data_IF_677505264847
#
_entry.id   IF_677505264847
#
_cell.length_a   1.000
_cell.length_b   1.000
_cell.length_c   1.000
_cell.angle_alpha   90.00
_cell.angle_beta   90.00
_cell.angle_gamma   90.00
#
_symmetry.space_group_name_H-M   'P 1'
#
loop_
_entity.id
_entity.type
_entity.pdbx_description
1 polymer ?
#
# COMPACT_ATOMS: atom_id res chain seq x y z
N UNK A 1 -1.56 -28.71 24.93
CA UNK A 1 -0.99 -27.68 25.09
C UNK A 1 -0.01 -27.81 26.07
N UNK A 2 1.50 -27.78 25.78
CA UNK A 2 2.40 -27.63 26.58
C UNK A 2 2.59 -26.60 27.80
N UNK A 3 2.84 -27.24 29.22
CA UNK A 3 3.32 -26.15 30.12
C UNK A 3 4.39 -24.92 29.44
N UNK A 4 5.20 -25.27 28.72
CA UNK A 4 5.92 -23.70 28.69
C UNK A 4 5.48 -23.16 27.72
N UNK A 5 4.32 -23.34 26.63
CA UNK A 5 3.47 -22.52 26.24
C UNK A 5 2.40 -21.99 26.74
N UNK A 6 1.85 -22.79 27.92
CA UNK A 6 1.10 -22.28 29.28
C UNK A 6 1.96 -20.93 29.85
N UNK A 7 2.69 -21.09 30.24
CA UNK A 7 3.59 -20.24 31.04
C UNK A 7 3.73 -18.89 30.25
N UNK A 8 4.19 -18.64 29.19
CA UNK A 8 3.93 -18.02 28.11
C UNK A 8 2.64 -16.98 28.29
N UNK A 9 1.77 -18.11 28.10
CA UNK A 9 0.01 -17.66 27.81
C UNK A 9 -0.37 -16.87 28.80
N UNK A 10 0.39 -17.13 30.13
CA UNK A 10 0.39 -16.45 31.81
C UNK A 10 0.87 -15.40 32.04
N UNK A 11 1.78 -15.46 31.33
CA UNK A 11 2.32 -13.84 31.17
C UNK A 11 1.69 -12.78 30.22
N UNK A 12 1.52 -13.29 29.47
CA UNK A 12 0.54 -12.36 27.95
C UNK A 12 -0.59 -11.95 28.56
N UNK A 13 -1.40 -12.84 29.99
CA UNK A 13 -2.73 -12.71 30.53
C UNK A 13 -2.26 -11.25 31.57
N UNK A 14 -1.25 -11.87 32.21
CA UNK A 14 -1.16 -10.81 33.08
C UNK A 14 -0.69 -9.30 32.62
N UNK A 15 0.00 -9.45 31.41
CA UNK A 15 -0.01 -7.97 30.75
C UNK A 15 -1.35 -7.47 30.27
N UNK A 16 -2.30 -7.73 30.01
CA UNK A 16 -3.36 -7.73 29.60
C UNK A 16 -3.53 -7.43 28.03
N UNK A 17 -2.34 -8.22 27.64
CA UNK A 17 -2.16 -8.65 25.90
C UNK A 17 -2.15 -9.66 25.61
N UNK A 18 -3.26 -11.07 26.12
CA UNK A 18 -3.74 -11.95 25.60
C UNK A 18 -5.19 -12.18 24.19
N UNK A 19 -5.22 -12.47 23.35
CA UNK A 19 -6.63 -12.92 22.44
C UNK A 19 -7.14 -13.30 23.34
N UNK A 20 -8.56 -13.25 22.86
CA UNK A 20 -9.82 -13.96 23.29
C UNK A 20 -9.36 -15.82 22.77
N UNK A 21 -8.74 -16.10 21.56
CA UNK A 21 -8.37 -17.59 21.78
C UNK A 21 -7.13 -18.22 22.37
N UNK A 22 -6.35 -16.98 22.65
CA UNK A 22 -5.22 -17.66 23.56
C UNK A 22 -5.71 -17.98 24.96
N UNK A 23 -6.42 -17.16 25.30
CA UNK A 23 -7.13 -16.98 26.60
C UNK A 23 -8.17 -18.18 26.89
N UNK A 24 -8.54 -18.90 25.61
CA UNK A 24 -9.47 -20.22 25.70
C UNK A 24 -8.87 -21.45 25.42
N UNK A 25 -7.55 -21.15 24.90
CA UNK A 25 -6.42 -22.66 25.15
C UNK A 25 -5.70 -22.56 26.74
N UNK A 26 -5.77 -21.45 26.99
CA UNK A 26 -5.10 -21.44 28.40
C UNK A 26 -5.74 -22.00 29.35
N UNK A 27 -7.07 -21.34 29.45
CA UNK A 27 -8.14 -21.96 30.45
C UNK A 27 -8.24 -23.39 30.00
N UNK A 28 -8.30 -24.19 29.09
CA UNK A 28 -8.45 -25.30 28.79
C UNK A 28 -7.37 -26.06 29.24
N UNK A 29 -5.71 -25.88 29.25
CA UNK A 29 -4.71 -26.14 29.96
C UNK A 29 -4.77 -25.96 31.43
N UNK A 30 -5.48 -24.77 32.07
CA UNK A 30 -5.31 -24.85 33.37
C UNK A 30 -6.53 -25.70 34.16
N UNK A 31 -7.41 -26.39 33.36
CA UNK A 31 -8.48 -27.11 33.62
C UNK A 31 -8.08 -28.60 34.11
N UNK A 32 -6.52 -28.94 33.34
CA UNK A 32 -6.05 -30.63 32.72
C UNK A 32 -4.66 -30.33 33.65
N UNK A 33 -3.96 -29.22 33.81
CA UNK A 33 -3.07 -29.20 34.51
C UNK A 33 -2.68 -28.75 35.86
N UNK A 34 -2.57 -29.21 37.16
CA UNK A 34 -2.35 -28.75 38.49
C UNK A 34 -1.19 -27.67 38.70
N UNK A 35 -0.01 -28.67 38.10
CA UNK A 35 1.23 -27.14 37.65
C UNK A 35 1.12 -26.13 37.44
N UNK A 36 0.46 -25.56 36.12
CA UNK A 36 0.46 -24.65 35.66
C UNK A 36 -0.90 -23.33 36.35
N UNK A 37 -1.57 -24.57 36.68
CA UNK A 37 -3.24 -23.82 37.57
C UNK A 37 -2.00 -23.00 38.83
N UNK A 38 -1.55 -24.06 39.58
CA UNK A 38 -1.03 -23.41 40.64
C UNK A 38 0.17 -22.44 40.41
N UNK A 39 0.87 -22.21 39.43
CA UNK A 39 1.70 -21.24 38.81
C UNK A 39 0.52 -19.88 38.55
N UNK A 40 -0.42 -19.89 37.83
CA UNK A 40 -1.27 -18.92 36.93
C UNK A 40 -1.84 -18.29 38.96
N UNK A 41 -2.85 -19.55 39.70
CA UNK A 41 -3.46 -18.48 41.05
C UNK A 41 -2.02 -18.03 41.67
N UNK A 42 -0.87 -18.29 41.88
CA UNK A 42 -0.17 -17.47 42.86
C UNK A 42 0.42 -15.81 41.79
N UNK A 43 0.89 -16.17 40.40
CA UNK A 43 0.93 -15.00 39.93
C UNK A 43 -0.37 -13.83 39.71
N UNK A 44 -0.94 -14.48 39.50
CA UNK A 44 -2.78 -13.31 39.61
C UNK A 44 -2.53 -12.96 40.92
N UNK A 45 -2.84 -13.76 42.19
CA UNK A 45 -3.05 -12.98 43.30
C UNK A 45 -1.46 -12.08 43.79
N UNK A 46 -0.67 -12.28 43.59
CA UNK A 46 0.02 -11.59 43.41
C UNK A 46 0.48 -10.51 42.73
N UNK A 47 -0.13 -10.20 41.52
CA UNK A 47 -0.64 -8.81 40.45
C UNK A 47 -1.63 -8.12 41.17
N UNK A 48 -2.86 -9.19 41.53
CA UNK A 48 -4.05 -8.54 42.48
C UNK A 48 -3.72 -7.50 43.37
N UNK A 49 -2.71 -8.39 44.12
CA UNK A 49 -1.96 -7.41 45.73
C UNK A 49 -1.29 -6.15 45.25
N UNK A 50 -0.79 -5.84 44.38
CA UNK A 50 0.23 -5.23 43.86
C UNK A 50 -0.87 -3.58 43.09
N UNK A 51 -2.14 -4.46 41.89
CA UNK A 51 -3.10 -3.41 41.76
C UNK A 51 -3.85 -2.58 42.82
N UNK A 52 -3.78 -3.63 44.15
CA UNK A 52 -4.61 -2.61 44.96
C UNK A 52 -3.70 -1.65 45.54
N UNK A 53 -2.32 -1.69 45.80
CA UNK A 53 -1.97 -0.47 46.25
C UNK A 53 -2.49 0.28 45.56
N UNK A 54 -2.70 1.69 46.80
CA UNK A 54 -2.97 3.30 46.04
C UNK A 54 -1.82 3.51 45.08
N UNK A 55 -2.68 4.47 43.83
CA UNK A 55 -1.86 5.40 43.14
C UNK A 55 -0.91 6.11 44.08
N UNK A 56 0.28 6.73 43.62
CA UNK A 56 1.34 7.09 44.76
C UNK A 56 1.49 8.15 43.16
N UNK A 57 1.27 9.84 43.66
CA UNK A 57 1.43 10.96 42.71
C UNK A 57 3.05 10.53 42.34
N UNK A 58 3.55 10.51 41.31
CA UNK A 58 4.81 10.88 40.83
C UNK A 58 5.11 12.37 41.41
N UNK A 59 6.48 12.26 42.08
CA UNK A 59 7.33 13.47 42.21
C UNK A 59 6.67 14.59 40.88
N UNK A 60 6.96 15.88 40.91
CA UNK A 60 6.59 17.12 40.17
C UNK A 60 7.39 17.46 39.31
N UNK A 61 8.58 16.86 39.18
CA UNK A 61 10.08 17.08 38.94
C UNK A 61 10.37 16.35 37.74
N UNK A 62 9.64 14.65 37.94
CA UNK A 62 9.93 13.53 36.97
C UNK A 62 10.18 14.24 35.34
N UNK A 63 8.92 14.59 35.24
CA UNK A 63 8.80 14.92 33.59
C UNK A 63 9.45 15.62 33.11
N UNK A 64 10.42 17.04 33.71
CA UNK A 64 10.90 18.14 33.26
C UNK A 64 12.99 16.96 33.42
N UNK A 65 13.16 16.15 34.18
CA UNK A 65 14.41 15.75 34.52
C UNK A 65 14.16 14.38 32.98
N UNK A 66 13.22 13.75 32.64
CA UNK A 66 13.19 12.98 31.52
C UNK A 66 13.40 13.48 30.00
N UNK A 67 12.50 14.20 30.51
CA UNK A 67 12.90 14.95 28.85
C UNK A 67 13.91 16.12 28.67
N UNK A 68 14.37 16.43 29.68
CA UNK A 68 15.74 16.78 29.80
C UNK A 68 16.97 16.11 29.20
N UNK A 69 16.92 14.54 29.89
CA UNK A 69 17.67 13.46 29.30
C UNK A 69 17.61 12.92 28.47
N UNK A 70 16.41 13.06 27.28
CA UNK A 70 16.26 12.27 26.03
C UNK A 70 17.71 13.38 25.24
N UNK A 71 18.23 12.54 24.44
CA UNK A 71 19.04 12.94 23.56
C UNK A 71 18.04 13.17 21.99
N UNK A 72 17.84 14.64 22.10
CA UNK A 72 16.95 14.93 20.66
C UNK A 72 18.06 14.91 19.74
N UNK A 73 19.50 14.49 19.31
CA UNK A 73 20.24 14.08 18.52
C UNK A 73 20.18 13.19 17.61
N UNK A 74 19.74 12.15 18.78
CA UNK A 74 19.61 10.74 18.47
C UNK A 74 18.41 10.49 17.39
N UNK A 75 17.32 11.44 17.31
CA UNK A 75 15.68 11.88 16.60
C UNK A 75 15.80 12.55 15.18
N UNK A 76 17.04 12.93 15.00
CA UNK A 76 16.98 13.71 13.94
C UNK A 76 16.76 13.08 12.76
N UNK A 77 15.64 13.68 12.09
CA UNK A 77 15.46 12.90 10.87
C UNK A 77 15.82 13.76 9.67
N UNK A 78 16.92 12.97 9.11
CA UNK A 78 17.71 13.01 7.78
C UNK A 78 17.06 13.72 6.61
N UNK A 79 16.84 14.68 6.37
CA UNK A 79 16.15 15.24 5.72
C UNK A 79 16.83 15.59 4.08
N UNK A 80 16.68 14.73 3.41
CA UNK A 80 17.59 14.20 1.71
C UNK A 80 16.52 15.70 1.00
N UNK A 81 16.55 16.91 1.02
CA UNK A 81 15.69 17.72 0.48
C UNK A 81 16.42 18.11 -1.16
N UNK A 82 17.05 18.00 -0.97
CA UNK A 82 17.95 18.64 -1.96
C UNK A 82 17.78 17.44 -3.44
N UNK A 83 17.77 15.93 -2.99
CA UNK A 83 17.58 14.95 -4.05
C UNK A 83 16.29 14.85 -3.78
N UNK A 84 15.64 15.32 -3.68
CA UNK A 84 13.79 14.81 -3.83
C UNK A 84 13.45 15.86 -4.66
N UNK A 85 13.99 17.82 -4.79
CA UNK A 85 14.32 18.33 -5.94
C UNK A 85 14.67 18.19 -6.91
N UNK A 86 16.31 17.07 -7.18
CA UNK A 86 16.88 16.74 -8.18
C UNK A 86 15.95 16.26 -9.24
N UNK A 87 14.71 15.00 -8.27
CA UNK A 87 14.33 13.83 -9.15
C UNK A 87 13.27 14.81 -9.68
N UNK A 88 12.13 15.48 -9.23
CA UNK A 88 11.67 16.60 -9.48
C UNK A 88 11.95 17.09 -10.55
N UNK A 89 13.19 18.01 -10.73
CA UNK A 89 13.71 18.43 -11.76
C UNK A 89 13.11 17.54 -13.49
N UNK A 90 14.27 16.20 -13.27
CA UNK A 90 14.46 15.52 -13.93
C UNK A 90 13.65 14.76 -14.66
N UNK A 91 11.98 15.08 -13.46
CA UNK A 91 10.77 14.34 -14.52
C UNK A 91 10.39 15.25 -14.97
N UNK A 92 9.99 16.24 -14.60
CA UNK A 92 9.77 17.20 -15.46
C UNK A 92 10.63 17.62 -17.36
N UNK A 93 11.64 17.84 -17.22
CA UNK A 93 12.99 17.82 -18.03
C UNK A 93 12.27 16.48 -19.13
N UNK A 94 12.07 15.30 -18.59
CA UNK A 94 11.62 13.94 -19.44
C UNK A 94 10.32 14.38 -20.11
N UNK A 95 9.15 14.59 -19.26
CA UNK A 95 7.92 14.62 -19.63
C UNK A 95 7.73 15.99 -20.84
N UNK A 96 8.14 17.00 -20.53
CA UNK A 96 8.88 17.89 -21.69
C UNK A 96 9.31 17.35 -23.19
N UNK A 97 10.56 16.83 -22.91
CA UNK A 97 10.87 16.29 -23.92
C UNK A 97 10.26 14.89 -25.08
N UNK A 98 9.45 14.37 -24.41
CA UNK A 98 8.84 13.39 -24.74
C UNK A 98 7.32 13.80 -25.71
N UNK A 99 7.16 15.05 -24.86
CA UNK A 99 5.73 15.83 -25.78
C UNK A 99 6.57 16.10 -27.21
N UNK A 100 7.36 17.29 -27.28
CA UNK A 100 7.83 17.67 -28.12
C UNK A 100 8.53 16.51 -29.25
N UNK A 101 9.18 15.36 -28.87
CA UNK A 101 8.94 14.33 -29.54
C UNK A 101 8.11 13.74 -30.31
N UNK A 102 6.83 13.93 -29.51
CA UNK A 102 5.58 13.38 -30.03
C UNK A 102 5.13 14.41 -30.85
N UNK A 103 4.94 15.77 -30.68
CA UNK A 103 4.48 16.69 -31.64
C UNK A 103 5.55 16.67 -32.69
N UNK A 104 6.49 16.23 -32.97
CA UNK A 104 7.85 16.52 -33.84
C UNK A 104 6.95 14.87 -34.90
N UNK A 105 6.87 14.17 -34.55
CA UNK A 105 6.11 12.56 -34.55
C UNK A 105 4.81 13.04 -35.57
N UNK A 106 3.98 13.90 -34.98
CA UNK A 106 2.69 13.58 -35.50
C UNK A 106 3.00 15.00 -36.75
N UNK A 107 3.77 15.97 -37.02
CA UNK A 107 4.02 16.93 -37.87
C UNK A 107 4.85 16.24 -38.96
N UNK A 108 5.31 15.83 -38.81
CA UNK A 108 6.86 15.19 -39.42
C UNK A 108 6.20 13.84 -40.56
N UNK A 109 4.48 13.62 -39.78
CA UNK A 109 3.53 12.18 -40.56
C UNK A 109 2.54 13.33 -41.44
N UNK A 110 2.00 14.03 -42.02
CA UNK A 110 0.71 14.71 -42.09
C UNK A 110 -0.14 13.47 -42.71
N UNK A 111 -0.67 13.52 -41.74
CA UNK A 111 -1.75 11.60 -42.69
C UNK A 111 -1.83 10.69 -41.36
N UNK A 112 -0.95 11.01 -40.41
CA UNK A 112 -1.04 9.48 -39.44
C UNK A 112 -2.48 9.20 -38.78
N UNK A 113 -2.81 10.52 -38.34
CA UNK A 113 -4.41 10.80 -37.65
C UNK A 113 -5.37 10.45 -39.11
N UNK A 114 -5.32 10.60 -39.85
CA UNK A 114 -6.32 10.35 -41.01
C UNK A 114 -6.16 8.60 -41.27
N UNK A 115 -4.62 8.23 -41.55
CA UNK A 115 -4.68 6.96 -41.98
C UNK A 115 -4.91 6.07 -40.84
N UNK A 116 -4.71 6.04 -39.88
CA UNK A 116 -5.34 5.58 -38.48
C UNK A 116 -6.91 5.43 -38.61
N UNK A 117 -7.58 7.00 -38.73
CA UNK A 117 -8.69 6.66 -39.10
C UNK A 117 -9.04 5.61 -40.02
N UNK A 118 -8.81 5.60 -41.23
CA UNK A 118 -8.98 5.18 -42.72
C UNK A 118 -8.80 3.55 -42.15
N UNK A 119 -7.33 3.14 -41.37
CA UNK A 119 -6.92 1.69 -41.18
C UNK A 119 -8.04 1.25 -40.24
N UNK A 120 -8.98 2.25 -39.12
CA UNK A 120 -10.03 1.63 -38.38
C UNK A 120 -11.30 1.24 -39.53
N UNK A 121 -11.84 2.05 -40.17
CA UNK A 121 -12.80 1.84 -41.03
C UNK A 121 -12.40 0.98 -42.38
N UNK A 122 -11.32 0.45 -42.85
CA UNK A 122 -11.16 -0.57 -43.45
C UNK A 122 -11.05 -1.66 -42.53
N UNK A 123 -10.48 -1.72 -41.35
CA UNK A 123 -10.77 -3.10 -40.43
C UNK A 123 -11.94 -3.30 -39.84
N UNK A 124 -12.83 -2.64 -39.85
CA UNK A 124 -14.49 -2.33 -39.73
C UNK A 124 -15.14 -2.81 -40.82
N UNK A 125 -14.66 -2.34 -42.02
CA UNK A 125 -15.53 -3.13 -43.24
C UNK A 125 -14.79 -4.75 -43.85
N UNK A 126 -13.53 -4.83 -43.61
CA UNK A 126 -12.93 -6.38 -43.24
C UNK A 126 -13.73 -7.06 -42.19
N UNK A 127 -13.77 -6.93 -41.19
CA UNK A 127 -14.68 -7.63 -39.90
C UNK A 127 -15.87 -7.58 -40.01
N UNK A 128 -16.92 -6.77 -40.83
CA UNK A 128 -18.23 -6.73 -41.44
C UNK A 128 -18.03 -7.90 -42.22
N UNK A 129 -17.56 -7.47 -43.42
CA UNK A 129 -17.02 -8.93 -44.52
C UNK A 129 -16.87 -10.13 -43.98
N UNK A 130 -16.06 -10.34 -42.96
CA UNK A 130 -15.90 -11.59 -41.98
C UNK A 130 -17.61 -12.19 -41.21
N UNK A 131 -17.82 -11.34 -40.78
CA UNK A 131 -19.18 -11.31 -40.27
C UNK A 131 -19.93 -12.26 -41.10
N UNK A 132 -20.03 -11.75 -42.55
CA UNK A 132 -21.06 -11.94 -43.28
C UNK A 132 -20.94 -13.00 -43.86
N UNK A 133 -19.60 -13.35 -44.22
CA UNK A 133 -18.74 -14.42 -44.67
C UNK A 133 -18.70 -15.95 -43.56
N UNK A 134 -18.56 -15.62 -42.53
CA UNK A 134 -18.92 -16.75 -41.32
C UNK A 134 -20.34 -16.51 -40.59
N UNK A 135 -21.14 -15.51 -41.45
CA UNK A 135 -22.74 -16.40 -41.05
C UNK A 135 -23.21 -17.64 -41.34
N UNK A 136 -22.12 -18.21 -42.40
CA UNK A 136 -22.41 -19.36 -43.84
C UNK A 136 -21.92 -20.05 -42.87
N UNK A 137 -20.67 -20.14 -41.78
CA UNK A 137 -19.86 -21.47 -41.34
C UNK A 137 -18.87 -21.03 -40.09
N UNK A 138 -19.82 -21.56 -39.35
CA UNK A 138 -19.28 -21.55 -37.76
C UNK A 138 -18.64 -22.78 -37.99
N UNK A 139 -18.01 -22.94 -36.84
CA UNK A 139 -16.84 -22.39 -35.87
C UNK A 139 -16.00 -21.89 -35.51
N UNK A 140 -15.17 -21.04 -36.25
CA UNK A 140 -13.40 -20.72 -35.88
C UNK A 140 -13.80 -19.12 -35.77
N UNK A 141 -15.33 -18.74 -35.15
CA UNK A 141 -15.39 -17.42 -35.06
C UNK A 141 -14.89 -16.83 -33.63
N UNK A 142 -15.13 -17.95 -32.77
CA UNK A 142 -14.88 -17.84 -31.38
C UNK A 142 -13.47 -17.58 -30.87
N UNK A 143 -12.34 -18.48 -31.51
CA UNK A 143 -10.96 -18.30 -31.03
C UNK A 143 -9.99 -17.26 -31.96
N UNK A 144 -11.00 -16.42 -32.63
CA UNK A 144 -10.10 -15.01 -33.40
C UNK A 144 -10.66 -13.87 -32.66
N UNK A 145 -12.00 -14.26 -32.31
CA UNK A 145 -12.51 -12.77 -31.52
C UNK A 145 -11.67 -12.80 -30.20
N UNK A 146 -11.06 -13.67 -29.42
CA UNK A 146 -10.71 -14.20 -28.72
C UNK A 146 -9.26 -13.15 -28.52
N UNK A 147 -8.25 -13.45 -29.49
CA UNK A 147 -7.22 -12.85 -29.53
C UNK A 147 -7.23 -11.71 -30.08
N UNK A 148 -8.03 -11.43 -30.74
CA UNK A 148 -8.41 -9.76 -31.20
C UNK A 148 -8.65 -9.02 -30.13
N UNK A 149 -9.94 -9.38 -28.87
CA UNK A 149 -9.99 -8.90 -28.22
C UNK A 149 -9.07 -8.47 -26.59
N UNK A 150 -8.17 -9.53 -26.36
CA UNK A 150 -7.40 -10.00 -25.38
C UNK A 150 -6.29 -8.87 -26.17
N UNK A 151 -5.33 -8.37 -27.55
CA UNK A 151 -4.57 -7.50 -27.62
C UNK A 151 -4.74 -5.80 -27.67
N UNK A 152 -5.97 -5.49 -28.18
CA UNK A 152 -7.02 -4.58 -28.34
C UNK A 152 -6.96 -3.54 -27.08
N UNK A 153 -7.81 -4.91 -25.98
CA UNK A 153 -8.26 -4.26 -24.73
C UNK A 153 -6.95 -3.95 -23.51
N UNK A 154 -5.90 -4.21 -24.48
CA UNK A 154 -4.75 -4.00 -22.97
C UNK A 154 -3.92 -3.15 -23.41
N UNK A 155 -3.51 -2.26 -24.56
CA UNK A 155 -2.53 -1.53 -25.11
C UNK A 155 -3.13 -0.04 -24.73
N UNK A 156 -4.17 0.25 -25.09
CA UNK A 156 -4.55 1.79 -25.33
C UNK A 156 -5.16 1.88 -23.93
N UNK A 157 -6.11 0.89 -22.68
CA UNK A 157 -6.22 1.14 -21.57
C UNK A 157 -5.01 1.48 -21.03
N UNK A 158 -3.83 0.49 -20.83
CA UNK A 158 -2.08 1.17 -20.79
C UNK A 158 -1.75 2.06 -20.30
N UNK A 159 -1.93 2.55 -21.83
CA UNK A 159 -1.11 3.95 -22.23
C UNK A 159 -1.91 4.85 -21.05
N UNK A 160 -3.17 5.23 -20.98
CA UNK A 160 -4.40 6.04 -20.66
C UNK A 160 -3.77 5.58 -19.21
N UNK A 161 -3.75 4.79 -18.32
CA UNK A 161 -3.65 4.24 -16.98
C UNK A 161 -2.43 4.85 -16.82
N UNK A 162 -1.19 4.39 -17.83
CA UNK A 162 0.30 5.31 -17.46
C UNK A 162 0.13 6.69 -17.94
N UNK A 163 -0.40 7.56 -18.13
CA UNK A 163 -1.17 8.79 -18.12
C UNK A 163 -1.11 9.53 -17.05
N UNK A 164 -2.56 8.85 -16.56
CA UNK A 164 -3.38 8.98 -15.34
C UNK A 164 -2.62 9.04 -14.25
N UNK A 165 -1.69 7.81 -14.26
CA UNK A 165 -0.96 7.32 -12.44
C UNK A 165 0.27 8.57 -12.93
N UNK A 166 0.63 9.19 -13.81
CA UNK A 166 1.62 10.23 -13.82
C UNK A 166 0.66 11.73 -13.69
N UNK A 167 -0.28 11.98 -13.61
CA UNK A 167 -0.79 13.06 -13.15
C UNK A 167 -0.98 12.96 -11.54
N UNK A 168 -1.32 12.00 -11.30
CA UNK A 168 -1.56 11.61 -9.90
C UNK A 168 -0.31 11.70 -8.94
N UNK A 169 0.65 10.88 -9.40
CA UNK A 169 2.20 11.52 -8.89
C UNK A 169 2.38 12.80 -8.63
N UNK A 170 2.04 13.49 -9.31
CA UNK A 170 2.19 14.93 -9.74
C UNK A 170 1.58 15.51 -8.84
N UNK A 171 0.14 15.71 -8.65
CA UNK A 171 -0.69 16.40 -7.39
C UNK A 171 -0.17 15.38 -6.26
N UNK A 172 0.05 14.53 -5.62
CA UNK A 172 0.49 13.90 -4.65
C UNK A 172 1.90 15.03 -3.98
N UNK A 173 2.82 14.98 -4.92
CA UNK A 173 4.14 15.53 -4.78
C UNK A 173 3.56 16.74 -4.58
N UNK A 174 2.89 18.04 -5.33
CA UNK A 174 2.32 19.37 -4.55
C UNK A 174 1.98 19.52 -3.63
N UNK A 175 0.88 18.16 -3.01
CA UNK A 175 0.33 18.17 -1.99
C UNK A 175 1.44 18.28 -0.67
N UNK A 176 2.68 17.14 -1.20
CA UNK A 176 3.60 16.79 0.04
C UNK A 176 4.68 17.86 0.38
N UNK A 177 4.64 18.58 -0.70
CA UNK A 177 5.50 20.23 -0.78
C UNK A 177 4.83 21.24 0.11
N UNK A 178 3.44 21.28 -0.42
CA UNK A 178 2.82 22.28 0.48
C UNK A 178 2.21 22.28 1.96
N UNK A 179 2.24 20.69 2.21
CA UNK A 179 2.07 20.73 3.65
C UNK A 179 3.00 20.43 4.78
N UNK A 180 4.40 20.46 3.73
CA UNK A 180 5.93 20.92 4.14
C UNK A 180 5.92 22.30 5.03
N UNK A 181 5.42 22.53 3.36
CA UNK A 181 5.55 24.60 3.82
C UNK A 181 4.87 24.98 5.04
N UNK A 182 3.37 24.40 5.02
CA UNK A 182 2.30 24.69 6.21
C UNK A 182 2.96 24.08 7.75
N UNK A 183 3.01 23.18 8.14
CA UNK A 183 3.46 22.81 9.34
C UNK A 183 5.10 23.63 9.42
N UNK A 184 5.48 24.21 9.08
CA UNK A 184 6.81 25.06 9.10
C UNK A 184 6.37 26.63 9.86
N UNK A 185 5.40 27.26 9.15
CA UNK A 185 4.80 28.57 10.19
C UNK A 185 3.99 28.24 11.18
#
# INVERSE_FOLDING_TARGET
MDCNKASLLIMKYLDKDITEKEKNELNKHLEVCSECREEFTLLNDTFEMVEDLEDVEPPKDIEKKVMASIDKGKYKKKSNKSLVYLIVLALSVLSVSTYFIFRKLTLSIPGLISDFSNFFVESIVKFVSFIVVNTINTPDLLVGLVKLISRFTLILPIVLLVFLFNLVILELCILKIYNINIRRN
#
